data_IF_322800280426
#
_entry.id   IF_322800280426
#
_cell.length_a   1.000
_cell.length_b   1.000
_cell.length_c   1.000
_cell.angle_alpha   90.00
_cell.angle_beta   90.00
_cell.angle_gamma   90.00
#
_symmetry.space_group_name_H-M   'P 1'
#
loop_
_entity.id
_entity.type
_entity.pdbx_description
1 polymer ?
#
# COMPACT_ATOMS: atom_id res chain seq x y z
N UNK A 1 1.43 -6.56 -11.87
CA UNK A 1 1.60 -5.28 -11.59
C UNK A 1 0.80 -4.32 -11.31
N UNK A 2 -0.01 -3.45 -10.01
CA UNK A 2 -0.87 -2.70 -9.82
C UNK A 2 -0.66 -1.42 -8.89
N UNK A 3 -0.78 -0.62 -9.10
CA UNK A 3 -0.31 0.37 -8.09
C UNK A 3 -1.96 1.13 -7.79
N UNK A 4 -1.58 1.23 -6.28
CA UNK A 4 -2.67 2.04 -4.94
C UNK A 4 -2.18 2.77 -4.89
N UNK A 5 -2.99 4.40 -5.42
CA UNK A 5 -2.90 5.29 -4.56
C UNK A 5 -3.38 5.46 -3.33
N UNK A 6 -2.51 5.73 -2.28
CA UNK A 6 -2.86 6.48 -0.98
C UNK A 6 -3.43 7.52 -0.95
N UNK A 7 -4.71 7.88 -0.64
CA UNK A 7 -5.37 9.04 -0.22
C UNK A 7 -4.83 9.77 1.15
N UNK A 8 -4.41 11.17 1.06
CA UNK A 8 -3.29 11.99 2.28
C UNK A 8 -4.14 11.58 3.53
N UNK A 9 -5.43 11.68 4.17
CA UNK A 9 -5.55 11.30 5.05
C UNK A 9 -5.57 9.68 5.92
N UNK A 10 -4.79 8.81 4.89
CA UNK A 10 -3.98 7.54 5.46
C UNK A 10 -3.08 7.56 5.03
N UNK A 11 -2.29 8.70 4.93
CA UNK A 11 -0.62 7.78 4.43
C UNK A 11 0.20 7.91 6.13
N UNK A 12 -0.59 8.44 7.19
CA UNK A 12 0.10 7.72 8.24
C UNK A 12 -0.26 6.10 8.82
N UNK A 13 -1.43 6.42 8.32
CA UNK A 13 -1.69 4.81 8.58
C UNK A 13 -1.04 3.43 7.80
N UNK A 14 -0.40 3.85 6.67
CA UNK A 14 -0.11 3.17 5.69
C UNK A 14 1.60 2.81 6.10
N UNK A 15 2.17 4.10 6.30
CA UNK A 15 3.46 4.33 7.12
C UNK A 15 3.57 3.78 9.00
N UNK A 16 2.39 2.80 9.18
CA UNK A 16 2.33 2.55 10.34
C UNK A 16 3.05 1.64 10.85
N UNK A 17 3.57 0.77 11.74
CA UNK A 17 4.16 -0.59 11.80
C UNK A 17 3.32 -1.64 11.92
N UNK A 18 2.07 -1.22 12.09
CA UNK A 18 0.82 -2.39 12.08
C UNK A 18 0.58 -2.84 10.15
N UNK A 19 0.52 -1.76 9.64
CA UNK A 19 0.96 -1.77 8.21
C UNK A 19 1.64 -2.50 7.92
N UNK A 20 2.74 -1.77 7.94
CA UNK A 20 3.88 -3.32 7.74
C UNK A 20 3.60 -4.02 7.80
N UNK A 21 3.84 -4.63 8.98
CA UNK A 21 3.84 -6.20 9.41
C UNK A 21 2.72 -6.65 8.40
N UNK A 22 1.54 -6.19 8.47
CA UNK A 22 0.30 -6.78 7.88
C UNK A 22 0.58 -7.56 6.18
N UNK A 23 1.50 -6.34 5.80
CA UNK A 23 2.26 -6.36 4.28
C UNK A 23 3.22 -7.20 4.16
N UNK A 24 4.22 -7.59 5.24
CA UNK A 24 5.25 -8.84 5.08
C UNK A 24 4.33 -9.85 5.44
N UNK A 25 3.07 -10.02 6.18
CA UNK A 25 2.41 -11.50 6.13
C UNK A 25 1.90 -11.90 5.02
N UNK A 26 1.21 -11.07 4.29
CA UNK A 26 -0.08 -10.71 3.55
C UNK A 26 0.34 -10.55 2.15
N UNK A 27 1.98 -10.06 1.40
CA UNK A 27 2.33 -9.74 0.11
C UNK A 27 3.09 -10.22 0.03
N UNK A 28 3.60 -11.78 -0.07
CA UNK A 28 4.78 -12.44 -0.49
C UNK A 28 5.26 -11.43 -1.60
N UNK A 29 3.95 -11.62 -2.79
CA UNK A 29 5.18 -11.18 -4.41
C UNK A 29 5.68 -9.47 -4.20
N UNK A 30 5.99 -8.76 -2.93
CA UNK A 30 6.78 -7.79 -2.87
C UNK A 30 5.79 -5.97 -3.24
N UNK A 31 6.01 -5.65 -1.94
CA UNK A 31 5.70 -4.13 -2.17
C UNK A 31 6.53 -3.02 -2.08
N UNK A 32 6.32 -1.96 -3.36
CA UNK A 32 7.21 -1.15 -3.34
C UNK A 32 6.23 0.31 -3.32
N UNK A 33 6.94 1.02 -1.91
CA UNK A 33 6.31 2.43 -1.47
C UNK A 33 7.40 3.17 -2.58
N UNK A 34 6.34 4.44 -3.32
CA UNK A 34 7.06 5.44 -3.94
C UNK A 34 6.52 6.82 -3.48
N UNK A 35 7.15 8.15 -3.40
CA UNK A 35 6.88 9.62 -3.10
C UNK A 35 6.68 10.14 -4.81
N UNK A 36 5.71 10.17 -4.76
CA UNK A 36 5.69 11.42 -6.25
C UNK A 36 6.01 12.68 -6.14
N UNK A 37 6.31 13.41 -7.45
CA UNK A 37 6.90 14.67 -7.27
C UNK A 37 5.69 15.78 -6.83
N UNK A 38 4.49 14.95 -6.99
CA UNK A 38 3.22 15.63 -6.48
C UNK A 38 3.30 15.63 -5.09
N UNK A 39 4.06 15.08 -4.32
CA UNK A 39 4.06 14.62 -2.91
C UNK A 39 2.82 13.89 -2.70
N UNK A 40 2.08 12.84 -3.74
CA UNK A 40 1.21 11.81 -3.25
C UNK A 40 2.38 10.66 -2.93
N UNK A 41 2.05 9.92 -2.34
CA UNK A 41 2.47 8.45 -1.78
C UNK A 41 1.62 7.40 -2.55
N UNK A 42 2.16 6.58 -3.27
CA UNK A 42 1.36 5.03 -3.90
C UNK A 42 2.61 3.97 -3.06
N UNK A 43 1.61 2.67 -3.22
CA UNK A 43 2.22 1.52 -3.11
C UNK A 43 1.83 0.70 -4.33
N UNK A 44 3.26 0.12 -4.86
CA UNK A 44 3.05 -0.96 -6.43
C UNK A 44 3.38 -2.50 -6.03
N UNK A 45 2.02 -3.02 -5.91
CA UNK A 45 1.74 -4.66 -6.05
C UNK A 45 2.28 -5.16 -7.30
N UNK A 46 3.07 -6.35 -6.96
CA UNK A 46 3.17 -7.68 -8.10
C UNK A 46 1.74 -7.71 -8.48
N UNK A 47 1.13 -8.50 -7.34
CA UNK A 47 -0.01 -9.18 -7.84
C UNK A 47 -1.18 -8.27 -7.25
N UNK A 48 -2.14 -8.69 -8.25
CA UNK A 48 -3.63 -7.97 -8.41
C UNK A 48 -4.72 -8.17 -6.95
N UNK A 49 -4.31 -9.20 -6.54
CA UNK A 49 -5.35 -10.24 -5.64
C UNK A 49 -4.79 -9.53 -3.95
N UNK A 50 -3.24 -9.04 -4.15
CA UNK A 50 -2.64 -8.18 -3.20
C UNK A 50 -3.32 -6.91 -2.84
N UNK A 51 -2.96 -6.25 -3.56
CA UNK A 51 -3.81 -4.90 -3.78
C UNK A 51 -4.75 -4.44 -3.34
N UNK A 52 -6.36 -5.87 -4.11
CA UNK A 52 -7.25 -5.37 -3.96
C UNK A 52 -7.62 -5.94 -2.28
N UNK A 53 -6.78 -6.79 -1.62
CA UNK A 53 -6.77 -6.97 -0.06
C UNK A 53 -6.32 -5.54 0.92
N UNK A 54 -4.95 -5.23 0.05
CA UNK A 54 -4.82 -4.02 1.20
C UNK A 54 -5.87 -2.96 0.48
N UNK A 55 -6.18 -2.49 -0.41
CA UNK A 55 -7.48 -1.74 -0.70
C UNK A 55 -8.54 -1.50 0.55
N UNK A 56 -8.88 -3.19 0.39
CA UNK A 56 -10.20 -3.18 1.17
C UNK A 56 -9.83 -3.02 2.73
N UNK A 57 -7.94 -3.78 3.58
CA UNK A 57 -8.33 -3.65 4.63
C UNK A 57 -8.01 -1.98 5.26
N UNK A 58 -7.57 -0.92 4.45
CA UNK A 58 -6.78 0.29 4.67
C UNK A 58 -7.25 1.43 3.71
N UNK A 59 -8.05 1.17 2.67
CA UNK A 59 -7.91 2.81 2.32
C UNK A 59 -9.76 2.70 2.26
N UNK A 60 -10.40 1.49 2.22
CA UNK A 60 -11.83 1.39 2.45
C UNK A 60 -12.18 2.25 4.02
#
# INVERSE_FOLDING_TARGET
MQIVRIPPNKIETVQSRECEAWVVENCPHNVQGHVGEDGGFALRFDEKAEAEAFRLRWLL
#
